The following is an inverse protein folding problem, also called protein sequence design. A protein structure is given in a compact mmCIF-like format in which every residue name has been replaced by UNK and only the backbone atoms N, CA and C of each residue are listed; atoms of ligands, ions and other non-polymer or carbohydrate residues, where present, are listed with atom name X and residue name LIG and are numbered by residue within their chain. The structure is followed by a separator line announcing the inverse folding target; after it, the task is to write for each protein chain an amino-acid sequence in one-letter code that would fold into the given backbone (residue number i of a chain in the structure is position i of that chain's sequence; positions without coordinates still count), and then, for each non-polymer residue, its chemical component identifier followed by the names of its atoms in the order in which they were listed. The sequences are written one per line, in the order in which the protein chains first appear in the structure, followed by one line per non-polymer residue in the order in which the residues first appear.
data_IF_209346497461
#
_entry.id   IF_209346497461
#
_cell.length_a   1.000
_cell.length_b   1.000
_cell.length_c   1.000
_cell.angle_alpha   90.00
_cell.angle_beta   90.00
_cell.angle_gamma   90.00
#
_symmetry.space_group_name_H-M   'P 1'
#
loop_
_entity.id
_entity.type
_entity.pdbx_description
1 polymer ?
#
# COMPACT_ATOMS: atom_id res chain seq x y z
N UNK A 1 -6.85 11.16 -20.27
CA UNK A 1 -5.99 11.67 -19.54
C UNK A 1 -4.69 11.28 -20.54
N UNK A 2 -3.54 11.82 -20.55
CA UNK A 2 -2.69 11.71 -21.46
C UNK A 2 -1.46 11.02 -20.68
N UNK A 3 -1.13 9.65 -20.38
CA UNK A 3 -0.58 8.74 -19.50
C UNK A 3 0.86 9.60 -18.79
N UNK A 4 1.52 10.88 -20.02
CA UNK A 4 2.68 11.42 -19.45
C UNK A 4 2.24 12.66 -18.19
N UNK A 5 1.04 13.27 -18.59
CA UNK A 5 0.22 13.81 -17.75
C UNK A 5 0.10 13.32 -16.09
N UNK A 6 0.21 11.92 -15.82
CA UNK A 6 -0.39 11.48 -14.94
C UNK A 6 1.32 11.69 -13.50
N UNK A 7 1.12 12.30 -12.39
CA UNK A 7 1.52 12.68 -11.55
C UNK A 7 1.00 11.96 -9.83
N UNK A 8 -0.43 11.51 -10.39
CA UNK A 8 -0.52 10.40 -8.86
C UNK A 8 -1.56 8.79 -9.62
N UNK A 9 -0.99 7.93 -8.88
CA UNK A 9 -1.82 6.71 -8.82
C UNK A 9 -2.56 6.47 -7.33
N UNK A 10 -3.86 6.53 -7.35
CA UNK A 10 -4.14 6.17 -5.63
C UNK A 10 -5.33 4.96 -6.12
N UNK A 11 -4.78 4.11 -5.33
CA UNK A 11 -5.13 2.51 -5.22
C UNK A 11 -6.21 1.95 -3.45
N UNK A 12 -7.07 1.55 -3.55
CA UNK A 12 -8.18 1.69 -2.63
C UNK A 12 -8.99 0.07 -2.71
N UNK A 13 -8.92 -0.65 -1.65
CA UNK A 13 -9.85 -1.72 -1.56
C UNK A 13 -10.45 -1.62 -0.27
N UNK A 14 -11.76 -1.72 -0.31
CA UNK A 14 -12.47 -2.14 0.65
C UNK A 14 -13.86 -3.10 0.63
N UNK A 15 -14.00 -3.61 2.21
CA UNK A 15 -15.41 -4.49 2.27
C UNK A 15 -15.60 -3.89 3.40
N UNK A 16 -17.74 -4.08 3.20
CA UNK A 16 -17.84 -3.00 3.84
C UNK A 16 -17.56 -1.58 4.19
N UNK A 17 -17.66 -1.44 5.70
CA UNK A 17 -16.92 0.34 5.78
C UNK A 17 -15.64 -0.09 6.08
N UNK A 18 -14.63 -0.83 6.52
CA UNK A 18 -13.17 -1.28 6.20
C UNK A 18 -12.62 -0.79 5.38
N UNK A 19 -11.38 -0.65 5.20
CA UNK A 19 -10.47 -0.60 4.21
C UNK A 19 -9.31 -1.60 4.55
N UNK A 20 -9.19 -2.18 3.36
CA UNK A 20 -8.05 -3.67 3.53
C UNK A 20 -6.82 -2.92 3.00
N UNK A 21 -7.41 -2.02 1.75
CA UNK A 21 -6.13 -1.46 1.45
C UNK A 21 -6.24 0.13 0.95
N UNK A 22 -4.94 1.04 1.09
CA UNK A 22 -4.68 2.58 0.53
C UNK A 22 -3.67 2.29 0.09
N UNK A 23 -3.29 2.79 -1.14
CA UNK A 23 -2.11 3.26 -1.56
C UNK A 23 -1.85 4.63 -2.44
N UNK A 24 -0.82 4.83 -2.02
CA UNK A 24 -0.81 6.74 -3.03
C UNK A 24 0.66 6.36 -3.43
N UNK A 25 0.75 6.51 -4.62
CA UNK A 25 1.78 6.55 -5.43
C UNK A 25 2.08 7.65 -6.08
N UNK A 26 3.02 8.36 -5.94
CA UNK A 26 3.26 9.70 -6.83
C UNK A 26 4.28 10.36 -7.91
N UNK A 27 4.39 10.22 -9.04
CA UNK A 27 5.41 10.31 -9.81
C UNK A 27 6.93 10.99 -8.97
N UNK A 28 6.64 11.92 -8.26
CA UNK A 28 7.74 12.80 -7.16
C UNK A 28 8.44 11.56 -6.49
N UNK A 29 7.99 10.64 -5.89
CA UNK A 29 8.47 9.43 -4.96
C UNK A 29 7.57 9.55 -3.86
N UNK A 30 6.77 10.53 -3.37
CA UNK A 30 5.74 10.37 -2.48
C UNK A 30 5.50 8.62 -2.56
N UNK A 31 5.59 7.90 -1.46
CA UNK A 31 4.79 6.59 -1.09
C UNK A 31 3.80 6.94 0.10
N UNK A 32 2.71 6.38 -0.09
CA UNK A 32 2.12 6.60 1.30
C UNK A 32 1.51 4.76 1.15
N UNK A 33 0.71 4.56 2.27
CA UNK A 33 0.53 2.89 1.89
C UNK A 33 -0.66 2.81 3.82
N UNK A 34 -1.54 2.53 3.70
CA UNK A 34 -2.24 1.15 4.70
C UNK A 34 -2.64 0.13 4.39
N UNK A 35 -2.88 -1.22 5.08
CA UNK A 35 -3.48 -2.20 4.64
C UNK A 35 -2.34 -3.04 3.80
N UNK A 36 -3.38 -3.96 3.73
CA UNK A 36 -2.51 -5.36 2.42
C UNK A 36 -3.52 -6.24 1.62
N UNK A 37 -4.62 -5.13 1.72
CA UNK A 37 -5.50 -5.93 0.52
C UNK A 37 -6.71 -6.99 1.53
N UNK A 38 -6.20 -7.14 2.54
CA UNK A 38 -7.08 -8.25 3.21
C UNK A 38 -7.95 -7.80 4.13
N UNK A 39 -9.13 -8.58 4.95
CA UNK A 39 -9.72 -7.98 6.24
C UNK A 39 -8.93 -9.08 7.65
N UNK A 40 -9.07 -8.76 8.54
CA UNK A 40 -9.22 -7.36 9.45
C UNK A 40 -8.18 -6.34 8.44
N UNK A 41 -8.78 -4.93 8.60
CA UNK A 41 -7.68 -4.34 7.96
C UNK A 41 -6.70 -3.43 8.58
N UNK A 42 -5.55 -3.93 8.43
CA UNK A 42 -4.39 -3.04 9.55
C UNK A 42 -4.31 -1.66 9.53
N UNK A 43 -4.25 -0.80 10.71
CA UNK A 43 -4.35 0.65 11.02
C UNK A 43 -2.79 0.93 10.47
N UNK A 44 -1.85 0.37 11.21
CA UNK A 44 -0.54 1.15 10.94
C UNK A 44 -0.15 1.32 9.40
N UNK A 45 0.29 2.58 9.16
CA UNK A 45 0.42 3.43 7.82
C UNK A 45 1.56 3.98 8.13
N UNK A 46 1.95 4.49 6.79
CA UNK A 46 3.39 4.40 6.44
C UNK A 46 3.23 5.83 5.46
N UNK A 47 4.11 6.51 5.18
CA UNK A 47 4.38 7.84 4.48
C UNK A 47 6.17 7.64 4.06
N UNK A 48 6.36 8.20 3.07
CA UNK A 48 7.84 8.14 2.69
C UNK A 48 8.05 9.39 1.72
N UNK A 49 9.20 9.67 1.71
CA UNK A 49 9.37 10.13 0.21
C UNK A 49 10.69 9.69 0.01
N UNK A 50 10.48 8.97 -1.37
CA UNK A 50 11.85 8.28 -1.59
C UNK A 50 12.95 8.90 -2.35
N UNK A 51 12.28 10.37 -3.11
CA UNK A 51 13.21 11.25 -4.06
C UNK A 51 13.05 10.87 -5.49
N UNK A 52 12.43 9.60 -5.78
CA UNK A 52 12.68 9.14 -7.75
C UNK A 52 11.24 8.72 -7.40
N UNK A 53 11.22 8.70 -9.39
CA UNK A 53 9.52 7.86 -9.79
C UNK A 53 9.86 6.35 -9.38
N UNK A 54 10.81 5.64 -9.07
CA UNK A 54 10.70 4.49 -9.31
C UNK A 54 9.58 3.64 -9.11
N UNK A 55 8.88 3.49 -8.16
CA UNK A 55 7.65 2.78 -7.79
C UNK A 55 6.69 3.24 -8.57
N UNK A 56 6.42 4.93 -9.04
CA UNK A 56 5.47 5.04 -9.88
C UNK A 56 5.25 4.45 -11.70
N UNK A 57 6.89 4.86 -11.88
CA UNK A 57 7.16 4.11 -13.07
C UNK A 57 6.79 2.96 -13.79
N UNK A 58 7.11 2.05 -12.25
CA UNK A 58 6.85 0.65 -12.60
C UNK A 58 5.68 0.42 -12.51
N UNK A 59 4.62 0.84 -11.41
CA UNK A 59 3.13 0.79 -11.84
C UNK A 59 2.52 1.19 -12.94
N UNK A 60 3.27 2.09 -13.60
CA UNK A 60 2.78 2.66 -14.61
C UNK A 60 2.65 2.22 -15.81
N UNK A 61 3.94 1.39 -16.20
CA UNK A 61 4.58 0.35 -17.65
C UNK A 61 2.91 -0.85 -17.30
N UNK A 62 2.39 -0.89 -16.23
CA UNK A 62 1.23 -2.05 -16.60
C UNK A 62 0.11 -1.46 -16.45
N UNK A 63 -0.18 0.25 -16.59
CA UNK A 63 -1.55 1.19 -17.25
C UNK A 63 -0.81 1.55 -18.36
N UNK A 64 -2.05 1.23 -19.72
CA UNK A 64 -2.38 1.55 -20.94
C UNK A 64 -3.31 2.90 -21.00
N UNK A 65 -2.57 3.30 -22.14
CA UNK A 65 -4.04 4.41 -22.44
C UNK A 65 -5.20 4.41 -22.73
N UNK A 66 -5.49 3.16 -22.87
CA UNK A 66 -6.67 2.85 -23.04
C UNK A 66 -7.48 2.87 -21.53
N UNK A 67 -6.65 2.07 -20.56
CA UNK A 67 -6.95 2.72 -19.16
C UNK A 67 -7.68 3.86 -18.50
N UNK A 68 -6.44 4.88 -19.32
CA UNK A 68 -6.53 6.33 -19.29
C UNK A 68 -7.80 6.96 -19.99
N UNK A 69 -8.08 6.73 -20.82
CA UNK A 69 -9.23 7.04 -21.11
C UNK A 69 -10.34 6.61 -20.84
N UNK A 70 -10.72 5.41 -20.26
CA UNK A 70 -11.95 4.71 -19.32
C UNK A 70 -12.46 5.73 -18.69
N UNK A 71 -13.51 6.33 -17.61
CA UNK A 71 -13.54 6.45 -16.74
C UNK A 71 -15.01 5.67 -16.03
N UNK A 72 -14.80 4.76 -15.39
CA UNK A 72 -16.06 4.22 -14.75
C UNK A 72 -16.27 4.32 -13.11
N UNK A 73 -17.71 4.29 -13.26
CA UNK A 73 -18.41 4.51 -11.64
C UNK A 73 -19.23 3.33 -11.93
N UNK A 74 -18.93 2.06 -11.50
CA UNK A 74 -19.90 0.92 -11.28
C UNK A 74 -20.80 1.18 -10.19
N UNK A 75 -22.11 1.17 -9.63
CA UNK A 75 -22.40 0.50 -8.39
C UNK A 75 -23.56 0.14 -8.79
N UNK A 76 -23.82 -1.05 -7.89
CA UNK A 76 -24.49 -1.90 -7.83
C UNK A 76 -25.97 -2.06 -6.30
N UNK A 77 -26.62 -2.38 -6.19
CA UNK A 77 -27.79 -2.42 -5.11
C UNK A 77 -27.23 -3.74 -4.00
N UNK A 78 -26.95 -3.01 -2.92
CA UNK A 78 -26.46 -3.78 -2.21
C UNK A 78 -26.76 -4.70 -1.29
N UNK A 79 -27.00 -6.11 -1.27
CA UNK A 79 -27.86 -7.30 -0.40
C UNK A 79 -27.05 -7.43 0.72
N UNK A 80 -25.73 -8.38 0.66
CA UNK A 80 -25.06 -9.13 1.01
C UNK A 80 -24.04 -8.81 2.02
N UNK A 81 -23.06 -7.70 1.05
CA UNK A 81 -21.96 -7.09 1.72
C UNK A 81 -21.49 -6.09 0.52
N UNK A 82 -20.85 -5.37 0.78
CA UNK A 82 -20.27 -4.24 -0.11
C UNK A 82 -18.59 -4.62 -0.55
N UNK A 83 -18.21 -4.77 -1.94
CA UNK A 83 -17.08 -4.74 -1.88
C UNK A 83 -16.43 -3.48 -3.00
N UNK A 84 -15.90 -2.67 -2.61
CA UNK A 84 -15.09 -1.61 -3.20
C UNK A 84 -13.78 -1.35 -4.13
N UNK A 85 -13.63 -1.49 -5.14
CA UNK A 85 -12.21 -1.33 -5.79
C UNK A 85 -12.35 -0.24 -6.57
N UNK A 86 -11.41 0.59 -6.23
CA UNK A 86 -11.20 1.51 -7.16
C UNK A 86 -9.58 2.12 -7.08
N UNK A 87 -9.57 2.55 -8.35
CA UNK A 87 -8.17 2.89 -8.91
C UNK A 87 -8.63 4.12 -9.53
N UNK A 88 -7.97 5.41 -9.08
CA UNK A 88 -8.04 6.32 -9.55
C UNK A 88 -6.05 7.60 -10.00
N UNK A 89 -6.31 7.66 -10.96
CA UNK A 89 -5.16 8.23 -11.66
C UNK A 89 -5.37 10.06 -11.40
N UNK A 90 -4.29 10.53 -11.10
CA UNK A 90 -4.35 12.41 -11.00
C UNK A 90 -3.36 13.07 -12.12
N UNK A 91 -4.16 13.98 -12.77
CA UNK A 91 -2.75 14.67 -13.81
C UNK A 91 -2.18 15.55 -12.70
N UNK A 92 -1.40 16.83 -13.95
CA UNK A 92 -0.56 17.49 -13.37
C UNK A 92 -1.50 18.43 -12.27
N UNK A 93 -0.57 19.09 -11.26
CA UNK A 93 -1.53 20.02 -10.58
C UNK A 93 -1.39 21.34 -10.74
N UNK A 94 -2.60 22.12 -10.53
CA UNK A 94 -2.49 23.45 -11.19
C UNK A 94 -2.07 24.34 -9.81
N UNK A 95 -1.70 23.68 -8.92
CA UNK A 95 -0.92 25.07 -7.78
C UNK A 95 0.37 24.21 -7.78
N UNK A 96 0.61 23.81 -8.51
CA UNK A 96 2.49 23.14 -8.07
C UNK A 96 2.96 22.25 -6.80
N UNK A 97 1.92 22.37 -6.28
CA UNK A 97 2.06 20.91 -5.07
C UNK A 97 2.18 19.73 -5.66
N UNK A 98 2.67 18.77 -5.65
CA UNK A 98 2.99 17.68 -5.84
C UNK A 98 2.76 16.61 -4.68
N UNK A 99 1.65 16.62 -3.85
CA UNK A 99 0.99 15.93 -2.76
C UNK A 99 -0.21 16.41 -2.32
N UNK A 100 -0.67 16.22 -0.96
CA UNK A 100 -2.01 15.88 -0.43
C UNK A 100 -2.86 17.68 -0.51
N UNK A 101 -1.83 18.14 -1.09
CA UNK A 101 -2.23 19.59 -1.43
C UNK A 101 -2.33 20.00 -2.78
N UNK A 102 -1.87 19.21 -3.73
CA UNK A 102 -2.34 19.40 -5.17
C UNK A 102 -3.45 19.96 -5.54
N UNK A 103 -3.68 20.58 -6.33
CA UNK A 103 -4.95 21.12 -7.20
C UNK A 103 -5.13 19.96 -8.39
N UNK A 104 -5.64 18.98 -8.12
CA UNK A 104 -5.27 18.08 -9.63
C UNK A 104 -6.28 18.78 -10.51
N UNK A 105 -5.67 19.10 -12.19
CA UNK A 105 -5.68 19.62 -13.35
C UNK A 105 -7.22 19.01 -13.92
N UNK A 106 -6.74 17.12 -13.78
CA UNK A 106 -7.45 16.35 -14.39
C UNK A 106 -7.55 15.24 -13.65
N UNK A 107 -8.45 14.21 -13.46
CA UNK A 107 -8.50 12.79 -13.15
C UNK A 107 -9.38 12.26 -13.70
N UNK A 108 -8.82 10.74 -13.25
CA UNK A 108 -10.01 9.56 -14.12
C UNK A 108 -9.93 8.78 -13.44
N UNK A 109 -10.89 7.48 -13.58
CA UNK A 109 -10.90 6.65 -12.57
C UNK A 109 -11.77 5.54 -12.64
N UNK A 110 -11.43 4.36 -12.23
CA UNK A 110 -12.09 3.02 -11.81
C UNK A 110 -12.53 2.98 -11.07
N UNK A 111 -13.91 2.98 -10.83
CA UNK A 111 -14.64 2.43 -9.56
C UNK A 111 -15.87 1.69 -10.02
N UNK A 112 -15.57 0.57 -8.72
CA UNK A 112 -16.39 -1.10 -9.22
C UNK A 112 -17.13 -0.99 -7.55
N UNK A 113 -18.18 -0.74 -7.18
CA UNK A 113 -19.12 -0.87 -6.13
C UNK A 113 -20.20 -1.87 -6.05
N UNK A 114 -19.60 -2.55 -5.45
CA UNK A 114 -20.48 -4.26 -5.52
C UNK A 114 -21.15 -5.41 -4.60
N UNK A 115 -21.82 -5.83 -4.63
CA UNK A 115 -22.09 -6.43 -3.87
C UNK A 115 -21.23 -7.69 -3.91
N UNK A 116 -20.68 -8.46 -2.50
CA UNK A 116 -20.10 -9.55 -2.71
C UNK A 116 -20.59 -10.49 -3.52
N UNK A 117 -21.86 -10.88 -3.03
CA UNK A 117 -22.10 -12.29 -4.09
C UNK A 117 -22.47 -12.31 -5.50
N UNK A 118 -21.70 -11.11 -6.15
CA UNK A 118 -22.32 -10.36 -7.54
C UNK A 118 -21.78 -11.43 -8.67
N UNK A 119 -22.23 -11.79 -9.64
CA UNK A 119 -21.88 -12.42 -10.82
C UNK A 119 -21.58 -11.51 -11.83
N UNK A 120 -21.54 -9.95 -11.47
CA UNK A 120 -20.84 -8.79 -12.79
C UNK A 120 -19.59 -9.34 -12.83
N UNK A 121 -19.41 -8.90 -14.30
CA UNK A 121 -17.96 -9.52 -14.86
C UNK A 121 -17.48 -7.95 -15.70
N UNK A 122 -16.46 -7.68 -15.95
CA UNK A 122 -16.13 -6.16 -16.29
C UNK A 122 -14.43 -6.63 -16.69
N UNK A 123 -14.08 -6.54 -17.51
CA UNK A 123 -12.91 -6.52 -18.51
C UNK A 123 -12.07 -5.92 -17.48
N UNK A 124 -12.24 -4.58 -17.13
CA UNK A 124 -11.09 -3.28 -16.05
C UNK A 124 -11.60 -4.12 -15.17
N UNK A 125 -12.22 -4.47 -14.29
CA UNK A 125 -12.23 -4.92 -13.27
C UNK A 125 -10.95 -6.27 -12.64
N UNK A 126 -10.88 -6.84 -13.36
CA UNK A 126 -9.29 -7.65 -13.23
C UNK A 126 -8.48 -7.34 -13.41
N UNK A 127 -8.75 -6.35 -14.24
CA UNK A 127 -7.19 -5.17 -14.38
C UNK A 127 -7.39 -4.48 -13.27
N UNK A 128 -8.18 -3.87 -12.67
CA UNK A 128 -8.47 -2.97 -11.39
C UNK A 128 -7.68 -3.76 -9.94
N UNK A 129 -8.05 -4.78 -9.79
CA UNK A 129 -7.69 -5.96 -8.61
C UNK A 129 -5.98 -6.71 -8.82
N UNK A 130 -6.15 -6.73 -10.37
CA UNK A 130 -4.34 -7.15 -10.80
C UNK A 130 -3.75 -5.69 -10.45
N UNK A 131 -3.46 -4.53 -10.76
CA UNK A 131 -2.58 -3.48 -10.39
C UNK A 131 -2.99 -2.98 -8.98
N UNK A 132 -4.18 -3.47 -8.37
CA UNK A 132 -3.80 -3.44 -6.53
C UNK A 132 -2.82 -4.77 -5.92
N UNK A 133 -2.96 -5.54 -5.86
CA UNK A 133 -1.87 -6.57 -5.98
C UNK A 133 -0.80 -6.65 -6.52
N UNK A 134 -0.21 -6.10 -7.82
CA UNK A 134 0.88 -5.35 -8.01
C UNK A 134 1.79 -4.64 -7.50
N UNK A 135 0.71 -3.10 -6.96
CA UNK A 135 1.20 -1.99 -6.04
C UNK A 135 1.59 -2.57 -4.90
N UNK A 136 0.67 -3.20 -3.97
CA UNK A 136 1.08 -4.16 -3.16
C UNK A 136 2.60 -5.15 -2.70
N UNK A 137 3.04 -5.56 -3.92
CA UNK A 137 3.91 -6.64 -4.16
C UNK A 137 4.47 -5.66 -4.15
N UNK A 138 4.87 -4.57 -4.95
CA UNK A 138 5.95 -3.49 -5.44
C UNK A 138 6.28 -3.10 -4.26
N UNK A 139 5.38 -2.08 -2.96
CA UNK A 139 5.29 -1.36 -1.94
C UNK A 139 5.84 -2.47 -0.65
N UNK A 140 5.70 -3.94 -0.54
CA UNK A 140 5.83 -4.47 0.71
C UNK A 140 6.86 -4.50 1.45
N UNK A 141 7.74 -4.94 0.30
CA UNK A 141 9.81 -4.86 1.50
C UNK A 141 9.24 -2.91 2.11
N UNK A 142 9.06 -2.15 1.75
CA UNK A 142 8.74 -0.47 2.15
C UNK A 142 7.54 -0.97 3.30
N UNK A 143 6.78 -1.55 3.03
CA UNK A 143 5.56 -1.87 4.09
C UNK A 143 5.93 -2.57 5.51
N UNK A 144 6.61 -3.21 5.11
CA UNK A 144 7.00 -4.12 6.29
C UNK A 144 8.06 -3.58 6.75
N UNK A 145 8.82 -2.71 6.61
CA UNK A 145 9.82 -1.57 7.88
C UNK A 145 9.08 -0.52 7.99
N UNK A 146 7.89 -0.46 7.35
CA UNK A 146 6.81 0.83 8.25
C UNK A 146 6.17 0.04 9.42
N UNK A 147 5.51 -1.08 9.27
CA UNK A 147 5.12 -2.42 10.18
C UNK A 147 6.41 -2.22 11.40
N UNK A 148 7.55 -2.54 11.32
CA UNK A 148 8.54 -2.53 12.22
C UNK A 148 8.84 -1.45 12.95
N UNK A 149 8.76 -0.58 12.60
CA UNK A 149 8.29 0.82 13.15
C UNK A 149 7.45 1.04 13.92
N UNK A 150 6.35 0.81 13.83
CA UNK A 150 4.92 0.82 14.31
C UNK A 150 5.07 0.00 15.20
N UNK A 151 5.46 -1.47 15.05
CA UNK A 151 5.57 -2.33 16.24
C UNK A 151 6.65 -2.28 17.05
N UNK A 152 7.89 -2.58 16.62
CA UNK A 152 9.14 -2.37 17.60
C UNK A 152 9.81 -1.40 17.62
N UNK A 153 9.45 0.25 17.09
CA UNK A 153 9.95 1.50 17.07
C UNK A 153 11.12 1.13 16.46
N UNK A 154 11.53 0.60 15.66
CA UNK A 154 12.62 0.14 15.10
C UNK A 154 12.83 0.74 13.47
N UNK A 155 13.29 1.24 13.31
CA UNK A 155 13.81 1.81 11.98
C UNK A 155 14.26 1.11 11.20
N UNK A 156 14.64 0.73 9.67
CA UNK A 156 15.39 0.45 8.72
C UNK A 156 16.20 1.74 8.15
N UNK A 157 17.48 1.61 8.36
CA UNK A 157 18.17 2.61 7.80
C UNK A 157 18.56 2.29 6.04
N UNK A 158 16.96 1.05 5.40
CA UNK A 158 16.84 1.80 3.93
C UNK A 158 15.71 2.44 4.10
N UNK A 159 14.86 3.09 5.08
CA UNK A 159 13.93 3.97 4.85
C UNK A 159 14.59 5.50 4.86
N UNK A 160 14.03 6.01 3.85
CA UNK A 160 14.09 7.34 3.87
C UNK A 160 14.01 8.20 5.38
N UNK A 161 14.88 9.80 5.32
CA UNK A 161 14.72 10.11 6.68
C UNK A 161 13.36 10.66 6.87
N UNK A 162 12.86 11.14 5.84
CA UNK A 162 11.64 11.85 6.05
C UNK A 162 10.58 10.60 6.15
N UNK A 163 10.36 9.47 6.22
CA UNK A 163 9.67 8.65 6.69
C UNK A 163 8.77 8.29 7.84
N UNK A 164 7.51 8.58 7.68
CA UNK A 164 6.86 8.53 8.92
C UNK A 164 5.84 7.70 9.06
N UNK A 165 5.69 7.01 10.45
CA UNK A 165 4.71 5.68 10.80
C UNK A 165 3.74 5.93 11.46
N UNK A 166 2.28 5.86 11.24
CA UNK A 166 1.03 5.97 12.09
C UNK A 166 1.11 4.95 12.56
N UNK A 167 0.76 4.62 13.92
CA UNK A 167 -0.04 3.06 14.26
C UNK A 167 -0.99 3.25 15.80
N UNK A 168 -1.69 2.30 15.94
CA UNK A 168 -2.66 2.58 17.16
C UNK A 168 -1.62 3.22 18.27
N UNK A 169 -2.29 3.25 19.86
CA UNK A 169 -2.02 3.99 20.63
C UNK A 169 -1.61 3.00 21.46
N UNK A 170 -2.21 1.78 21.83
CA UNK A 170 -2.57 1.02 22.55
C UNK A 170 -1.44 -0.37 22.37
N UNK A 171 -0.78 -1.00 22.84
CA UNK A 171 -0.35 -2.56 22.76
C UNK A 171 -1.24 -3.59 22.13
N UNK A 172 -2.60 -3.65 22.72
CA UNK A 172 -3.37 -4.51 22.28
C UNK A 172 -3.94 -4.61 20.96
N UNK A 173 -3.92 -3.04 20.48
CA UNK A 173 -4.55 -2.72 18.98
C UNK A 173 -3.08 -2.76 18.11
N UNK A 174 -2.39 -2.92 18.74
CA UNK A 174 -0.74 -2.91 17.68
C UNK A 174 -0.78 -4.13 17.73
N UNK A 175 -1.02 -4.91 18.71
CA UNK A 175 -0.85 -6.37 18.14
C UNK A 175 -1.87 -7.70 17.26
N UNK A 176 -2.90 -6.65 17.77
CA UNK A 176 -3.90 -6.99 16.40
C UNK A 176 -4.03 -6.52 15.29
N UNK A 177 -3.33 -5.25 14.89
CA UNK A 177 -2.69 -5.15 13.58
C UNK A 177 -1.86 -5.54 12.73
N UNK A 178 -0.86 -6.15 13.70
CA UNK A 178 0.14 -6.96 13.57
C UNK A 178 -0.39 -8.45 13.13
N UNK A 179 -0.77 -8.91 14.32
CA UNK A 179 -1.28 -10.70 13.62
C UNK A 179 -1.80 -10.31 12.00
N UNK A 180 -3.44 -9.28 12.38
CA UNK A 180 -3.82 -9.05 11.04
C UNK A 180 -2.95 -8.82 9.71
N UNK A 181 -1.31 -8.29 9.60
CA UNK A 181 -0.89 -7.98 9.00
C UNK A 181 -0.17 -9.23 8.54
N UNK A 182 0.07 -10.10 9.86
CA UNK A 182 1.14 -11.37 9.55
C UNK A 182 0.62 -12.50 9.15
N UNK A 183 -1.09 -12.64 8.96
CA UNK A 183 -1.54 -13.40 8.19
C UNK A 183 -2.52 -13.43 7.04
N UNK A 184 -2.02 -11.86 6.47
CA UNK A 184 -1.91 -11.33 5.16
C UNK A 184 -0.99 -11.06 4.12
N UNK A 185 0.46 -11.07 4.97
CA UNK A 185 1.26 -11.02 4.23
C UNK A 185 2.01 -12.47 3.47
N UNK A 186 2.32 -12.48 3.07
CA UNK A 186 3.40 -13.64 2.07
C UNK A 186 4.28 -14.20 3.05
N UNK A 187 4.56 -14.88 4.16
CA UNK A 187 5.56 -15.79 5.11
C UNK A 187 6.90 -16.26 4.40
N UNK A 188 6.47 -16.54 2.89
CA UNK A 188 7.80 -16.61 2.15
C UNK A 188 8.62 -15.74 1.66
N UNK A 189 8.24 -14.65 1.73
CA UNK A 189 8.65 -12.81 1.39
C UNK A 189 9.35 -12.64 2.17
N UNK A 190 9.01 -12.62 3.74
CA UNK A 190 9.51 -11.91 4.70
C UNK A 190 10.77 -11.65 5.12
N UNK A 191 11.44 -13.09 4.85
CA UNK A 191 12.84 -13.25 4.77
C UNK A 191 13.86 -12.19 3.50
N UNK A 192 13.48 -12.06 3.04
CA UNK A 192 13.45 -11.59 1.61
C UNK A 192 13.40 -9.96 2.07
N UNK A 193 12.41 -9.65 2.62
CA UNK A 193 12.11 -8.48 2.96
C UNK A 193 13.69 -7.69 3.95
N UNK A 194 13.60 -8.27 4.92
CA UNK A 194 14.64 -8.04 5.87
C UNK A 194 16.21 -8.15 5.40
N UNK A 195 16.56 -8.99 4.59
CA UNK A 195 17.68 -9.52 3.68
C UNK A 195 18.82 -7.69 3.71
N UNK A 196 19.73 -7.87 4.21
CA UNK A 196 20.56 -6.92 3.96
C UNK A 196 20.46 -5.33 5.03
N UNK A 197 19.17 -5.31 5.42
CA UNK A 197 19.04 -3.92 6.25
C UNK A 197 19.42 -4.63 7.88
N UNK A 198 19.69 -3.08 8.13
CA UNK A 198 19.84 -2.96 9.57
C UNK A 198 18.95 -2.09 10.07
N UNK A 199 18.11 -2.26 11.65
CA UNK A 199 17.31 -1.36 12.04
C UNK A 199 17.87 -0.87 12.89
N UNK A 200 17.81 0.49 13.45
CA UNK A 200 18.11 1.28 14.39
C UNK A 200 16.65 1.15 15.43
N UNK A 201 17.10 1.40 16.70
CA UNK A 201 16.26 1.18 17.69
C UNK A 201 16.48 2.82 18.14
N UNK A 202 15.82 3.62 19.05
CA UNK A 202 15.54 4.70 19.23
C UNK A 202 17.02 5.57 20.14
N UNK A 203 17.99 4.77 20.63
CA UNK A 203 19.35 4.88 20.54
C UNK A 203 20.48 5.13 19.39
N UNK A 204 19.94 4.19 18.39
CA UNK A 204 20.80 4.66 17.34
C UNK A 204 21.41 3.17 17.57
N UNK A 205 21.40 2.17 18.05
CA UNK A 205 21.90 0.93 18.20
C UNK A 205 21.38 -0.25 17.18
N UNK A 206 22.25 -0.65 16.34
CA UNK A 206 22.17 -1.40 14.92
C UNK A 206 21.63 -2.56 15.49
N UNK A 207 20.51 -3.20 14.48
CA UNK A 207 20.21 -4.78 14.85
C UNK A 207 20.04 -5.26 13.31
N UNK A 208 20.17 -5.96 13.38
CA UNK A 208 19.72 -7.57 12.42
C UNK A 208 18.39 -8.05 12.53
N UNK A 209 17.60 -8.49 11.46
CA UNK A 209 16.52 -9.21 11.84
C UNK A 209 16.37 -10.76 11.15
N UNK A 210 15.90 -11.58 12.18
CA UNK A 210 16.88 -12.72 11.92
C UNK A 210 15.40 -13.57 12.05
N UNK A 211 15.05 -14.39 10.95
CA UNK A 211 13.37 -15.30 11.20
C UNK A 211 13.76 -16.25 11.29
N UNK A 212 12.76 -17.18 12.01
CA UNK A 212 13.16 -18.53 12.22
C UNK A 212 11.66 -19.39 12.16
N UNK A 213 11.94 -20.60 11.58
CA UNK A 213 10.24 -21.21 11.52
C UNK A 213 10.04 -21.84 9.97
N UNK A 214 8.78 -22.35 9.70
CA UNK A 214 8.54 -22.81 8.43
C UNK A 214 7.30 -21.56 7.84
N UNK A 215 6.66 -21.88 6.76
CA UNK A 215 5.71 -21.37 5.97
C UNK A 215 4.64 -21.23 6.67
N UNK A 216 4.39 -22.07 7.93
CA UNK A 216 2.72 -22.14 8.83
C UNK A 216 2.98 -21.13 10.02
N UNK A 217 4.12 -21.54 10.17
CA UNK A 217 4.91 -20.75 11.84
C UNK A 217 6.54 -19.84 11.53
N UNK A 218 6.53 -18.39 11.49
CA UNK A 218 7.54 -17.62 11.17
C UNK A 218 7.30 -17.24 12.54
N UNK A 219 8.73 -16.81 13.29
CA UNK A 219 8.58 -15.87 14.34
C UNK A 219 10.36 -15.15 14.01
N UNK A 220 10.09 -14.01 15.00
CA UNK A 220 11.13 -13.39 14.29
C UNK A 220 11.61 -12.78 15.80
N UNK A 221 13.78 -12.20 15.74
CA UNK A 221 14.20 -11.66 16.49
C UNK A 221 15.27 -10.52 16.22
N UNK A 222 15.33 -9.60 16.72
CA UNK A 222 16.41 -8.59 16.29
C UNK A 222 17.42 -9.25 17.32
N UNK A 223 18.63 -9.19 16.68
CA UNK A 223 20.13 -9.12 16.75
C UNK A 223 21.03 -8.46 16.69
N UNK A 224 22.23 -7.97 17.89
CA UNK A 224 22.86 -7.07 17.57
C UNK A 224 24.18 -7.09 16.28
N UNK A 225 23.74 -6.35 15.51
CA UNK A 225 24.63 -6.14 14.36
C UNK A 225 26.40 -5.96 14.57
#
# INVERSE_FOLDING_TARGET
MDKSEVEQVLITVKSGTEEALNIKIYKNGILARRGCGGLPGVKISGMSFTGDSTYFDKLMNSVSQQVLDENINHEEKIITGSLEYLVAFYGVSSNGDQGERAEWTKSTGLRFFMDEGTSFRHNLLGFVDGLAIEAMKLTDSWYFDIMMIGLEKMRSTSLPEQTLATAPKTDEALKQDFQSYFEQVSKKDLAGFAKGKVYLNEEGAGHELEFSGDEKSITYKFTAS
#
